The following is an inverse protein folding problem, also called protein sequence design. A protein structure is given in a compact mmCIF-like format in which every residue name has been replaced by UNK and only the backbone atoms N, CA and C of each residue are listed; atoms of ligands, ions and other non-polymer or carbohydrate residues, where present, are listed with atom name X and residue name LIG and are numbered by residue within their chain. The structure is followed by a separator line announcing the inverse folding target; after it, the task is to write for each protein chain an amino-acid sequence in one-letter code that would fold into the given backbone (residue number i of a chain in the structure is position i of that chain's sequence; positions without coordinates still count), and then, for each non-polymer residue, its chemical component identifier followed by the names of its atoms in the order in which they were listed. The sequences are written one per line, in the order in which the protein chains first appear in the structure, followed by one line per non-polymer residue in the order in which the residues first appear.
data_IF_769583250013
#
_entry.id   IF_769583250013
#
_cell.length_a   1.000
_cell.length_b   1.000
_cell.length_c   1.000
_cell.angle_alpha   90.00
_cell.angle_beta   90.00
_cell.angle_gamma   90.00
#
_symmetry.space_group_name_H-M   'P 1'
#
loop_
_entity.id
_entity.type
_entity.pdbx_description
1 polymer ?
#
# COMPACT_ATOMS: atom_id res chain seq x y z
N UNK A 1 3.90 23.03 -14.82
CA UNK A 1 3.99 23.58 -13.96
C UNK A 1 2.96 22.70 -12.69
N UNK A 2 2.86 21.21 -12.88
CA UNK A 2 1.43 21.33 -11.97
C UNK A 2 1.50 21.44 -10.14
N UNK A 3 0.66 22.32 -9.66
CA UNK A 3 0.61 22.68 -8.02
C UNK A 3 0.90 21.35 -7.14
N UNK A 4 2.03 21.18 -6.48
CA UNK A 4 2.15 20.43 -5.37
C UNK A 4 1.28 19.46 -4.81
N UNK A 5 0.04 20.59 -4.27
CA UNK A 5 -0.76 20.55 -3.75
C UNK A 5 -1.64 18.72 -4.66
N UNK A 6 -1.83 19.29 -6.01
CA UNK A 6 -2.75 18.58 -6.57
C UNK A 6 -1.75 16.78 -7.11
N UNK A 7 -0.07 17.17 -7.12
CA UNK A 7 -0.02 15.61 -6.97
C UNK A 7 0.42 14.78 -5.65
N UNK A 8 0.30 15.64 -4.69
CA UNK A 8 -0.21 14.59 -3.12
C UNK A 8 -1.72 13.94 -3.05
N UNK A 9 -2.71 14.73 -3.43
CA UNK A 9 -3.81 14.24 -3.53
C UNK A 9 -4.50 12.93 -4.37
N UNK A 10 -3.54 13.23 -5.63
CA UNK A 10 -3.30 12.47 -6.81
C UNK A 10 -2.82 11.06 -6.35
N UNK A 11 -1.77 11.30 -5.86
CA UNK A 11 -1.36 9.98 -4.19
C UNK A 11 -1.92 9.57 -3.69
N UNK A 12 -2.58 10.00 -2.82
CA UNK A 12 -3.62 9.81 -1.81
C UNK A 12 -4.77 9.21 -2.75
N UNK A 13 -5.79 9.60 -3.65
CA UNK A 13 -6.62 8.74 -4.33
C UNK A 13 -5.84 7.20 -4.56
N UNK A 14 -4.77 7.19 -5.42
CA UNK A 14 -3.97 6.11 -6.29
C UNK A 14 -4.19 4.84 -4.88
N UNK A 15 -3.07 5.23 -4.26
CA UNK A 15 -3.13 4.26 -2.83
C UNK A 15 -4.30 4.00 -2.19
N UNK A 16 -4.70 4.80 -2.15
CA UNK A 16 -6.39 4.20 -1.35
C UNK A 16 -7.15 3.25 -2.21
N UNK A 17 -7.14 3.76 -3.64
CA UNK A 17 -7.47 2.83 -4.43
C UNK A 17 -6.93 1.77 -4.28
N UNK A 18 -5.61 1.78 -4.70
CA UNK A 18 -4.74 0.20 -4.93
C UNK A 18 -5.04 -0.91 -3.29
N UNK A 19 -5.40 0.38 -2.40
CA UNK A 19 -4.87 -0.26 -0.84
C UNK A 19 -6.54 -1.30 -0.52
N UNK A 20 -7.85 -0.60 -1.36
CA UNK A 20 -8.95 -1.19 -1.78
C UNK A 20 -9.09 -2.28 -2.07
N UNK A 21 -8.55 -2.03 -3.74
CA UNK A 21 -8.18 -3.76 -4.55
C UNK A 21 -7.38 -5.09 -3.65
N UNK A 22 -6.44 -4.49 -3.23
CA UNK A 22 -5.52 -5.56 -2.50
C UNK A 22 -6.08 -6.06 -1.55
N UNK A 23 -6.91 -5.42 -0.43
CA UNK A 23 -7.72 -5.45 0.72
C UNK A 23 -8.53 -6.79 0.21
N UNK A 24 -9.38 -6.32 -1.00
CA UNK A 24 -10.46 -7.31 -1.31
C UNK A 24 -10.32 -8.59 -1.84
N UNK A 25 -8.82 -8.46 -2.96
CA UNK A 25 -8.32 -9.77 -3.51
C UNK A 25 -7.92 -10.91 -1.80
N UNK A 26 -6.90 -9.97 -1.07
CA UNK A 26 -6.87 -10.93 -0.09
C UNK A 26 -7.61 -11.43 0.63
N UNK A 27 -9.20 -10.66 1.31
CA UNK A 27 -10.29 -11.51 1.32
C UNK A 27 -10.71 -12.56 0.43
N UNK A 28 -10.63 -12.55 -0.73
CA UNK A 28 -11.42 -13.90 -1.05
C UNK A 28 -10.63 -14.86 -1.30
N UNK A 29 -9.42 -14.54 -1.34
CA UNK A 29 -7.99 -15.38 -1.51
C UNK A 29 -8.24 -16.43 -0.08
N UNK A 30 -8.44 -15.60 1.30
CA UNK A 30 -8.21 -16.81 2.17
C UNK A 30 -9.46 -17.83 2.51
N UNK A 31 -9.82 -18.79 2.52
CA UNK A 31 -11.06 -19.78 2.21
C UNK A 31 -10.64 -20.28 3.90
N UNK A 32 -9.72 -20.06 4.73
CA UNK A 32 -9.50 -20.66 5.82
C UNK A 32 -9.59 -20.03 6.83
N UNK A 33 -10.25 -19.09 7.85
CA UNK A 33 -10.18 -18.29 8.70
C UNK A 33 -9.24 -18.37 10.00
N UNK A 34 -8.45 -18.99 9.80
CA UNK A 34 -7.74 -19.47 10.85
C UNK A 34 -5.97 -19.09 10.17
N UNK A 35 -5.37 -17.62 11.09
CA UNK A 35 -4.00 -17.01 11.37
C UNK A 35 -3.22 -16.45 9.87
N UNK A 36 -3.61 -15.25 9.75
CA UNK A 36 -2.41 -14.26 9.04
C UNK A 36 -2.11 -14.64 7.24
N UNK A 37 -2.28 -14.12 6.40
CA UNK A 37 -2.05 -12.67 5.95
C UNK A 37 -0.91 -12.27 4.92
N UNK A 38 -1.55 -11.88 3.50
CA UNK A 38 -0.83 -12.01 2.35
C UNK A 38 0.42 -10.61 2.97
N UNK A 39 1.43 -11.11 2.42
CA UNK A 39 2.44 -10.11 2.08
C UNK A 39 3.12 -10.28 0.93
N UNK A 40 3.31 -9.07 0.19
CA UNK A 40 3.38 -8.93 -1.28
C UNK A 40 4.84 -7.90 -1.15
N UNK A 41 5.90 -8.65 -1.51
CA UNK A 41 7.21 -8.02 -1.74
C UNK A 41 7.37 -7.47 -3.39
N UNK A 42 7.09 -6.12 -3.43
CA UNK A 42 7.84 -5.93 -5.25
C UNK A 42 8.96 -5.00 -5.16
N UNK A 43 9.70 -5.14 -5.89
CA UNK A 43 10.76 -4.35 -6.79
C UNK A 43 10.43 -3.87 -8.15
N UNK A 44 10.45 -2.65 -7.87
CA UNK A 44 10.79 -2.04 -9.70
C UNK A 44 11.99 -2.22 -10.35
N UNK A 45 12.27 -2.81 -10.85
CA UNK A 45 14.23 -3.54 -11.20
C UNK A 45 14.44 -2.59 -12.04
N UNK A 46 14.02 -1.37 -12.57
CA UNK A 46 14.73 -0.44 -13.12
C UNK A 46 14.81 0.69 -12.69
N UNK A 47 14.51 1.12 -11.38
CA UNK A 47 14.37 2.07 -10.33
C UNK A 47 14.70 1.99 -8.90
N UNK A 48 15.54 2.85 -8.03
CA UNK A 48 15.63 2.69 -6.93
C UNK A 48 14.42 2.67 -5.68
N UNK A 49 13.81 1.81 -6.36
CA UNK A 49 12.39 1.32 -5.47
C UNK A 49 11.97 0.17 -5.15
N UNK A 50 12.26 -0.50 -3.90
CA UNK A 50 11.69 -1.49 -3.48
C UNK A 50 10.69 -1.45 -2.07
N UNK A 51 9.66 -1.80 -2.41
CA UNK A 51 8.58 -1.97 -1.54
C UNK A 51 7.95 -3.31 -1.04
N UNK A 52 7.70 -3.38 -0.01
CA UNK A 52 7.01 -4.37 0.65
C UNK A 52 5.25 -3.63 0.90
N UNK A 53 4.70 -4.72 0.66
CA UNK A 53 3.10 -3.89 1.35
C UNK A 53 2.16 -5.46 1.79
N UNK A 54 2.13 -5.40 2.99
CA UNK A 54 1.36 -6.52 3.86
C UNK A 54 0.01 -6.38 3.89
N UNK A 55 -0.42 -6.78 3.64
CA UNK A 55 -2.37 -6.73 4.66
C UNK A 55 -2.59 -7.86 5.54
N UNK A 56 -3.18 -6.77 6.56
CA UNK A 56 -3.07 -7.89 7.60
C UNK A 56 -4.98 -7.76 8.41
N UNK A 57 -5.49 -9.33 8.45
CA UNK A 57 -6.35 -9.87 8.66
C UNK A 57 -6.46 -9.99 9.79
N UNK A 58 -7.63 -10.04 10.62
CA UNK A 58 -7.83 -10.92 11.90
C UNK A 58 -9.27 -11.34 11.94
N UNK A 59 -9.41 -12.81 12.23
CA UNK A 59 -10.69 -13.02 12.34
C UNK A 59 -11.68 -13.07 10.74
N UNK A 60 -11.80 -12.46 9.95
CA UNK A 60 -12.20 -12.24 8.73
C UNK A 60 -12.78 -10.67 8.35
N UNK A 61 -11.87 -9.92 9.24
CA UNK A 61 -11.68 -8.62 9.38
C UNK A 61 -10.29 -7.77 8.92
N UNK A 62 -10.76 -6.59 7.88
CA UNK A 62 -9.02 -6.29 7.83
C UNK A 62 -8.74 -5.73 8.54
N UNK A 63 -7.35 -5.77 9.13
CA UNK A 63 -7.06 -4.52 10.64
C UNK A 63 -6.28 -3.48 9.94
N UNK A 64 -4.80 -3.63 9.03
CA UNK A 64 -3.97 -2.55 8.58
C UNK A 64 -3.34 -2.86 7.29
N UNK A 65 -3.07 -1.74 6.61
CA UNK A 65 -1.88 -2.20 5.56
C UNK A 65 -0.49 -1.35 5.68
N UNK A 66 0.24 -2.34 5.31
CA UNK A 66 1.86 -1.69 5.85
C UNK A 66 2.53 -1.51 4.47
N UNK A 67 2.90 -0.65 4.00
CA UNK A 67 4.39 -0.08 3.41
C UNK A 67 5.69 -0.02 3.79
N UNK A 68 6.45 -0.62 3.14
CA UNK A 68 7.97 -0.72 3.92
C UNK A 68 8.75 -1.05 2.65
N UNK A 69 9.12 0.53 2.05
CA UNK A 69 10.29 0.66 1.48
C UNK A 69 11.45 0.26 2.30
N UNK A 70 12.17 -0.61 1.14
CA UNK A 70 13.67 -1.28 1.45
C UNK A 70 14.81 -0.34 0.68
N UNK A 71 14.48 0.30 -0.30
CA UNK A 71 15.12 1.04 -1.14
C UNK A 71 14.36 2.79 -1.16
N UNK A 72 14.89 4.00 -1.51
CA UNK A 72 16.46 3.98 -1.08
C UNK A 72 16.39 3.88 0.41
N UNK A 73 15.85 4.11 1.39
CA UNK A 73 16.40 3.82 2.49
C UNK A 73 15.03 2.99 3.15
N UNK A 74 15.57 2.33 4.50
CA UNK A 74 14.10 1.48 4.82
C UNK A 74 13.19 2.14 5.54
N UNK A 75 12.43 2.02 5.38
CA UNK A 75 11.44 3.17 6.29
C UNK A 75 9.85 2.52 5.99
N UNK A 76 8.92 2.44 7.37
CA UNK A 76 7.23 1.78 7.31
C UNK A 76 6.71 2.63 7.41
N UNK A 77 5.77 2.48 6.54
CA UNK A 77 3.94 3.58 6.92
C UNK A 77 3.24 2.76 7.03
N UNK A 78 2.27 3.02 8.19
CA UNK A 78 0.96 1.74 8.34
C UNK A 78 -0.02 2.97 8.52
N UNK A 79 -0.76 3.97 7.95
CA UNK A 79 -1.92 5.00 7.49
C UNK A 79 -3.13 4.61 7.20
N UNK A 80 -3.31 3.27 6.79
CA UNK A 80 -4.64 2.55 6.84
C UNK A 80 -5.21 1.64 8.01
N UNK A 81 -5.81 1.75 8.91
CA UNK A 81 -6.28 0.82 9.61
C UNK A 81 -8.11 0.74 9.22
N UNK A 82 -8.98 -0.49 10.25
CA UNK A 82 -9.61 -1.04 10.06
C UNK A 82 -10.36 -0.91 11.51
N UNK A 83 -11.65 -0.75 11.81
CA UNK A 83 -12.73 -0.95 13.01
C UNK A 83 -12.82 -2.41 12.54
N UNK A 84 -13.30 -3.05 13.65
CA UNK A 84 -13.85 -3.96 13.83
C UNK A 84 -15.39 -4.69 13.35
N UNK A 85 -16.05 -3.37 12.52
CA UNK A 85 -16.64 -3.47 11.15
C UNK A 85 -15.89 -3.79 10.05
N UNK A 86 -14.86 -3.53 9.76
CA UNK A 86 -13.83 -3.05 8.18
C UNK A 86 -14.37 -2.10 7.31
N UNK A 87 -14.71 -1.13 8.76
CA UNK A 87 -14.62 0.53 8.33
C UNK A 87 -13.52 1.02 8.18
N UNK A 88 -12.87 1.15 6.80
CA UNK A 88 -11.54 1.98 7.00
C UNK A 88 -11.14 3.41 6.87
N UNK A 89 -10.23 3.54 7.84
CA UNK A 89 -9.53 4.96 8.32
C UNK A 89 -8.39 5.55 7.71
N UNK A 90 -7.73 6.61 7.34
CA UNK A 90 -7.13 6.51 6.76
C UNK A 90 -5.91 7.97 7.32
N UNK A 91 -5.11 7.49 8.49
CA UNK A 91 -3.67 8.64 9.19
C UNK A 91 -3.38 9.51 8.27
N UNK A 92 -3.87 10.92 7.93
CA UNK A 92 -3.80 11.47 6.52
C UNK A 92 -1.75 12.42 7.45
N UNK A 93 -1.64 11.95 8.31
CA UNK A 93 -0.42 12.10 8.77
C UNK A 93 0.91 11.91 8.48
N UNK A 94 0.56 10.30 8.82
CA UNK A 94 1.45 9.32 8.56
C UNK A 94 1.42 9.01 6.42
N UNK A 95 0.06 9.45 6.28
CA UNK A 95 0.61 9.39 4.44
C UNK A 95 1.36 10.64 4.09
N UNK A 96 1.36 11.68 4.79
CA UNK A 96 1.79 13.29 4.80
C UNK A 96 3.38 12.76 4.46
N UNK A 97 3.57 12.19 5.72
CA UNK A 97 4.94 11.96 5.93
C UNK A 97 6.09 10.45 4.87
N UNK A 98 4.96 9.84 4.40
CA UNK A 98 5.13 8.97 3.20
C UNK A 98 5.67 9.79 1.93
N UNK A 99 4.64 11.00 1.85
CA UNK A 99 4.49 11.86 0.46
C UNK A 99 5.84 12.61 0.25
N UNK A 100 6.08 12.75 1.69
CA UNK A 100 7.64 13.72 2.45
C UNK A 100 8.69 12.76 2.04
N UNK A 101 8.93 11.51 2.54
CA UNK A 101 9.59 10.40 2.30
C UNK A 101 10.20 10.21 0.62
N UNK A 102 8.92 10.21 -0.23
CA UNK A 102 9.18 9.60 -1.27
C UNK A 102 9.30 10.92 -2.49
N UNK A 103 8.49 12.39 -1.87
CA UNK A 103 9.29 13.30 -3.01
C UNK A 103 11.00 13.45 -2.93
N UNK A 104 11.32 13.62 -1.35
CA UNK A 104 13.04 13.46 -0.88
C UNK A 104 13.46 12.61 -1.69
N UNK A 105 13.73 11.76 -2.82
CA UNK A 105 13.97 10.35 -3.30
C UNK A 105 13.62 10.86 -4.55
N UNK A 106 12.42 11.68 -4.98
CA UNK A 106 11.74 11.49 -6.02
C UNK A 106 11.42 10.85 -6.95
N UNK A 107 10.73 9.75 -5.81
CA UNK A 107 10.11 8.62 -6.15
C UNK A 107 8.49 8.70 -6.22
N UNK A 108 7.88 9.65 -6.33
CA UNK A 108 6.16 9.89 -6.36
C UNK A 108 5.83 8.56 -7.38
N UNK A 109 6.45 9.50 -8.71
CA UNK A 109 5.55 8.99 -10.25
C UNK A 109 5.96 7.54 -10.15
N UNK A 110 7.29 7.00 -9.68
CA UNK A 110 7.84 5.07 -9.68
C UNK A 110 6.73 4.70 -8.62
N UNK A 111 6.90 5.22 -7.57
CA UNK A 111 5.63 4.09 -6.69
C UNK A 111 4.10 4.53 -7.19
N UNK A 112 3.67 5.34 -7.80
CA UNK A 112 2.74 5.46 -8.45
C UNK A 112 2.40 4.56 -9.47
N UNK A 113 3.46 4.33 -10.46
CA UNK A 113 3.61 3.68 -11.47
C UNK A 113 3.31 2.01 -10.64
N UNK A 114 3.81 1.90 -9.85
CA UNK A 114 3.72 0.51 -8.90
C UNK A 114 2.88 0.19 -8.55
N UNK A 115 2.32 0.80 -7.70
CA UNK A 115 0.69 0.42 -7.13
C UNK A 115 -0.10 0.88 -8.02
N UNK A 116 0.11 1.26 -9.65
CA UNK A 116 -1.18 0.85 -10.68
C UNK A 116 -1.12 -0.31 -11.14
N UNK A 117 0.50 -0.85 -11.55
CA UNK A 117 0.65 -1.96 -12.45
C UNK A 117 -0.29 -3.32 -11.74
N UNK A 118 -1.05 -3.28 -12.72
CA UNK A 118 -2.04 -5.00 -12.35
C UNK A 118 -1.18 -6.29 -11.94
N UNK A 119 -0.08 -6.27 -12.23
CA UNK A 119 0.97 -6.93 -12.01
C UNK A 119 0.65 -7.34 -10.79
N UNK A 120 0.70 -6.05 -9.95
CA UNK A 120 0.84 -6.24 -8.73
C UNK A 120 -0.31 -6.68 -7.57
N UNK A 121 -1.38 -6.54 -8.06
CA UNK A 121 -2.82 -7.22 -7.90
C UNK A 121 -2.83 -8.75 -8.01
N UNK A 122 -2.04 -9.16 -9.11
CA UNK A 122 -2.09 -11.05 -9.20
C UNK A 122 -1.63 -11.43 -8.50
N UNK A 123 -0.55 -10.99 -7.96
CA UNK A 123 0.43 -12.30 -7.27
C UNK A 123 0.07 -11.56 -5.93
N UNK A 124 -0.74 -10.89 -5.65
CA UNK A 124 -1.66 -11.19 -4.19
C UNK A 124 -2.58 -12.10 -4.18
N UNK A 125 -2.93 -12.63 -5.14
CA UNK A 125 -4.27 -14.00 -5.46
C UNK A 125 -3.55 -14.93 -5.53
N UNK A 126 -2.12 -15.15 -5.54
CA UNK A 126 -1.54 -16.47 -6.11
C UNK A 126 -0.87 -17.32 -5.16
N UNK A 127 -1.12 -16.82 -3.95
CA UNK A 127 -0.47 -17.31 -2.54
C UNK A 127 -1.61 -18.24 -1.28
#
# INVERSE_FOLDING_TARGET
MEKPANAKNELLATVKEFERRGMAKAMLATKDHKHIISSLRKRLSRKDLEVEIMFKEVNGVPKFATFTFLRPKVASFIFFSYDDQGKRFVNRKLFNRMYEFLESSQLVPEFRELIMSEQFDQDLSSR
#
